data_IF_242194574476
#
_entry.id   IF_242194574476
#
_cell.length_a   1.000
_cell.length_b   1.000
_cell.length_c   1.000
_cell.angle_alpha   90.00
_cell.angle_beta   90.00
_cell.angle_gamma   90.00
#
_symmetry.space_group_name_H-M   'P 1'
#
loop_
_entity.id
_entity.type
_entity.pdbx_description
1 polymer ?
#
# COMPACT_ATOMS: atom_id res chain seq x y z
N UNK A 1 -16.92 6.29 12.77
CA UNK A 1 -16.39 7.11 12.76
C UNK A 1 -15.48 6.67 10.80
N UNK A 2 -15.84 7.41 9.94
CA UNK A 2 -15.06 7.04 8.68
C UNK A 2 -13.65 7.18 8.78
N UNK A 3 -13.04 5.74 8.16
CA UNK A 3 -11.53 5.89 8.07
C UNK A 3 -11.15 6.35 6.63
N UNK A 4 -10.16 6.96 6.57
CA UNK A 4 -9.55 7.99 5.40
C UNK A 4 -8.11 6.97 4.83
N UNK A 5 -8.21 6.67 3.63
CA UNK A 5 -7.17 5.87 3.13
C UNK A 5 -6.40 6.70 1.79
N UNK A 6 -4.87 7.46 2.72
CA UNK A 6 -3.97 8.24 2.20
C UNK A 6 -2.86 7.19 1.35
N UNK A 7 -2.29 7.71 0.33
CA UNK A 7 -1.21 7.34 -0.47
C UNK A 7 -0.25 8.57 -0.27
N UNK A 8 0.99 8.60 0.38
CA UNK A 8 1.30 9.69 0.68
C UNK A 8 3.42 9.49 -0.17
N UNK A 9 3.02 10.35 -0.91
CA UNK A 9 4.67 10.27 -1.38
C UNK A 9 5.83 10.81 -0.75
N UNK A 10 6.13 10.99 0.47
CA UNK A 10 6.96 12.29 1.07
C UNK A 10 8.76 12.42 0.35
N UNK A 11 8.81 11.87 -0.53
CA UNK A 11 9.52 12.47 -1.59
C UNK A 11 9.51 13.99 -2.47
N UNK A 12 8.03 13.81 -3.03
CA UNK A 12 7.47 14.97 -3.51
C UNK A 12 6.59 15.76 -2.55
N UNK A 13 6.29 14.92 -1.37
CA UNK A 13 4.93 15.84 -0.99
C UNK A 13 3.75 15.77 -1.58
N UNK A 14 3.39 14.67 -2.28
CA UNK A 14 2.29 14.54 -3.40
C UNK A 14 1.43 13.49 -2.17
N UNK A 15 0.24 13.91 -1.80
CA UNK A 15 -0.46 13.29 -0.82
C UNK A 15 -2.17 12.82 -2.18
N UNK A 16 -2.41 11.45 -1.56
CA UNK A 16 -3.34 10.96 -2.62
C UNK A 16 -4.19 9.92 -1.48
N UNK A 17 -5.59 11.39 -1.53
CA UNK A 17 -6.89 10.61 -0.26
C UNK A 17 -8.26 10.01 -0.99
N UNK A 18 -7.99 8.63 -0.65
CA UNK A 18 -9.11 8.25 -1.48
C UNK A 18 -10.67 8.57 -1.30
N UNK A 19 -11.45 8.96 -2.32
CA UNK A 19 -12.52 10.16 -2.19
C UNK A 19 -13.56 9.30 -1.49
N UNK A 20 -13.43 7.87 -1.77
CA UNK A 20 -14.61 6.69 -1.06
C UNK A 20 -14.16 5.83 -0.27
N UNK A 21 -13.82 6.03 0.84
CA UNK A 21 -13.05 4.38 1.46
C UNK A 21 -13.98 3.36 1.15
N UNK A 22 -13.21 2.43 0.68
CA UNK A 22 -13.72 1.25 0.53
C UNK A 22 -14.27 0.03 1.34
N UNK A 23 -14.90 -0.58 1.01
CA UNK A 23 -16.01 -1.08 2.24
C UNK A 23 -15.16 -2.03 3.05
N UNK A 24 -13.99 -3.26 2.42
CA UNK A 24 -13.11 -3.81 3.11
C UNK A 24 -11.64 -2.88 2.91
N UNK A 25 -11.08 -3.51 4.06
CA UNK A 25 -9.14 -3.74 3.49
C UNK A 25 -8.56 -4.55 3.83
N UNK A 26 -7.84 -5.21 3.32
CA UNK A 26 -6.47 -6.16 4.34
C UNK A 26 -5.43 -5.84 4.34
N UNK A 27 -4.80 -5.84 5.71
CA UNK A 27 -3.05 -5.55 5.53
C UNK A 27 -1.98 -6.82 6.32
N UNK A 28 -1.70 -7.71 5.58
CA UNK A 28 -1.37 -8.71 5.45
C UNK A 28 0.32 -8.45 6.94
N UNK A 29 0.84 -9.11 7.62
CA UNK A 29 1.38 -8.92 8.73
C UNK A 29 2.18 -10.63 8.98
N UNK A 30 2.86 -10.92 8.13
CA UNK A 30 3.17 -12.17 7.60
C UNK A 30 4.69 -12.45 8.33
N UNK A 31 5.11 -13.23 8.78
CA UNK A 31 6.94 -14.19 8.96
C UNK A 31 6.98 -15.10 7.71
N UNK A 32 8.34 -14.85 7.26
CA UNK A 32 8.96 -16.31 6.19
C UNK A 32 9.38 -17.11 7.15
N UNK A 33 8.70 -18.00 6.92
CA UNK A 33 9.17 -19.19 7.81
C UNK A 33 10.01 -20.58 7.16
N UNK A 34 10.72 -21.41 6.96
CA UNK A 34 11.27 -22.00 6.32
C UNK A 34 11.54 -23.36 7.46
N UNK A 35 10.90 -24.54 6.73
CA UNK A 35 11.15 -25.84 7.64
C UNK A 35 11.60 -26.70 6.89
N UNK A 36 12.21 -27.49 7.99
CA UNK A 36 13.32 -28.31 7.49
C UNK A 36 13.37 -29.74 8.49
N UNK A 37 13.01 -30.91 7.70
CA UNK A 37 13.17 -32.25 8.33
C UNK A 37 14.37 -32.68 8.92
N UNK A 38 14.20 -32.99 9.70
CA UNK A 38 15.90 -33.35 10.47
C UNK A 38 15.41 -35.12 10.82
N UNK A 39 16.60 -35.73 10.67
CA UNK A 39 16.37 -37.42 11.10
C UNK A 39 16.24 -37.30 12.36
N UNK A 40 15.69 -37.82 12.84
CA UNK A 40 15.19 -38.49 14.76
C UNK A 40 14.68 -37.28 15.52
N UNK A 41 15.19 -35.81 14.72
CA UNK A 41 14.36 -34.77 15.84
C UNK A 41 13.10 -34.28 15.22
N UNK A 42 12.62 -34.79 13.93
CA UNK A 42 11.23 -34.12 13.11
C UNK A 42 11.70 -32.46 12.34
N UNK A 43 10.20 -32.24 12.16
CA UNK A 43 10.46 -31.00 11.71
C UNK A 43 11.04 -29.53 12.43
N UNK A 44 11.81 -28.67 12.41
CA UNK A 44 12.47 -27.46 12.73
C UNK A 44 12.16 -26.20 11.73
N UNK A 45 11.09 -25.27 12.43
CA UNK A 45 11.52 -24.26 11.72
C UNK A 45 12.02 -23.03 12.20
N UNK A 46 12.64 -22.07 10.31
CA UNK A 46 13.71 -21.54 10.67
C UNK A 46 12.74 -19.97 10.35
N UNK A 47 13.19 -18.85 11.57
CA UNK A 47 12.17 -17.43 10.74
C UNK A 47 12.80 -16.54 9.89
N UNK A 48 12.43 -16.08 8.92
CA UNK A 48 13.56 -15.95 7.80
C UNK A 48 13.30 -14.35 8.20
N UNK A 49 12.48 -14.32 8.90
CA UNK A 49 12.38 -12.52 8.86
C UNK A 49 10.80 -12.41 8.21
N UNK A 50 10.20 -11.09 8.32
CA UNK A 50 9.14 -10.08 7.53
C UNK A 50 8.75 -10.79 6.54
N UNK A 51 7.83 -11.14 6.15
CA UNK A 51 7.52 -11.50 4.84
C UNK A 51 7.13 -9.97 3.87
N UNK A 52 7.45 -9.56 2.90
CA UNK A 52 6.97 -8.43 2.61
C UNK A 52 5.25 -9.16 1.46
N UNK A 53 4.17 -8.87 1.97
CA UNK A 53 2.59 -9.19 1.52
C UNK A 53 2.46 -8.14 0.54
N UNK A 54 1.29 -8.94 0.11
CA UNK A 54 0.45 -7.80 -1.07
C UNK A 54 -1.11 -8.02 -0.58
N UNK A 55 -1.99 -6.76 -1.09
CA UNK A 55 -2.93 -6.84 -0.94
C UNK A 55 -3.65 -5.64 -2.24
N UNK A 56 -4.81 -6.06 -2.65
CA UNK A 56 -6.09 -5.12 -3.06
C UNK A 56 -6.73 -4.51 -2.97
N UNK A 57 -7.13 -2.91 -2.88
CA UNK A 57 -8.12 -2.69 -2.25
C UNK A 57 -9.03 -2.81 -3.51
N UNK A 58 -10.21 -3.24 -3.37
CA UNK A 58 -11.12 -3.38 -4.47
C UNK A 58 -12.40 -1.79 -4.44
N UNK A 59 -12.78 -2.07 -5.40
CA UNK A 59 -13.94 -1.77 -5.51
C UNK A 59 -13.97 0.06 -5.04
N UNK A 60 -13.10 0.87 -5.45
CA UNK A 60 -12.96 2.30 -4.80
C UNK A 60 -13.01 3.22 -6.00
N UNK A 61 -14.20 4.01 -5.54
CA UNK A 61 -15.17 4.52 -5.98
C UNK A 61 -14.71 6.09 -6.56
N UNK A 62 -14.27 6.49 -7.51
CA UNK A 62 -13.47 7.53 -7.95
C UNK A 62 -14.70 8.78 -8.69
N UNK A 63 -15.21 9.16 -8.16
CA UNK A 63 -16.62 9.93 -8.19
C UNK A 63 -16.51 11.01 -9.57
N UNK A 64 -17.21 11.08 -10.51
CA UNK A 64 -17.53 11.97 -11.42
C UNK A 64 -18.26 13.48 -10.81
N UNK A 65 -18.72 13.48 -9.82
CA UNK A 65 -20.27 14.28 -9.60
C UNK A 65 -20.16 14.39 -7.61
N UNK A 66 -20.26 15.34 -7.51
CA UNK A 66 -20.39 15.46 -5.85
C UNK A 66 -21.59 14.27 -5.27
N UNK A 67 -21.14 14.35 -4.15
CA UNK A 67 -22.00 13.63 -3.22
C UNK A 67 -22.00 13.46 -1.63
N UNK A 68 -22.52 13.34 -0.86
CA UNK A 68 -22.10 13.72 0.35
C UNK A 68 -21.41 12.51 1.23
N UNK A 69 -21.19 11.36 0.64
CA UNK A 69 -20.17 10.93 1.33
C UNK A 69 -18.55 10.79 0.89
N UNK A 70 -18.55 12.02 0.24
CA UNK A 70 -17.11 11.88 -0.26
C UNK A 70 -16.33 12.70 1.02
N UNK A 71 -14.88 12.01 1.24
CA UNK A 71 -14.15 12.38 2.24
C UNK A 71 -13.58 13.87 2.04
N UNK A 72 -13.39 14.19 3.37
CA UNK A 72 -13.01 15.65 3.06
C UNK A 72 -12.61 16.60 1.96
N UNK A 73 -12.58 17.57 1.05
CA UNK A 73 -11.70 17.77 0.18
C UNK A 73 -11.69 16.72 -1.24
N UNK A 74 -12.57 15.96 -1.51
CA UNK A 74 -12.32 14.86 -2.75
C UNK A 74 -12.55 15.68 -3.75
N UNK A 75 -11.84 15.56 -4.81
CA UNK A 75 -12.22 16.07 -6.23
C UNK A 75 -13.09 14.88 -6.80
N UNK A 76 -13.91 15.73 -8.19
CA UNK A 76 -15.32 15.05 -8.87
C UNK A 76 -14.59 14.73 -9.72
N UNK A 77 -13.20 14.94 -10.05
CA UNK A 77 -12.57 14.46 -11.80
C UNK A 77 -11.86 13.22 -11.29
N UNK A 78 -12.28 11.67 -12.23
CA UNK A 78 -11.80 10.66 -11.57
C UNK A 78 -10.53 10.48 -12.45
N UNK A 79 -10.12 10.90 -13.05
CA UNK A 79 -8.88 10.81 -14.13
C UNK A 79 -7.65 11.43 -12.93
N UNK A 80 -8.06 12.27 -12.14
CA UNK A 80 -6.69 12.90 -11.57
C UNK A 80 -6.13 11.90 -10.43
N UNK A 81 -7.03 10.95 -10.44
CA UNK A 81 -7.21 10.23 -9.05
C UNK A 81 -5.81 9.21 -9.77
N UNK A 82 -7.15 8.40 -11.36
CA UNK A 82 -6.19 7.16 -11.97
C UNK A 82 -4.84 8.07 -12.45
N UNK A 83 -4.63 9.25 -12.89
CA UNK A 83 -2.96 9.91 -13.39
C UNK A 83 -2.38 9.20 -12.43
N UNK A 84 -2.44 9.78 -11.13
CA UNK A 84 -1.68 9.66 -9.99
C UNK A 84 -1.33 8.81 -9.72
N UNK A 85 -2.46 7.55 -9.63
CA UNK A 85 -1.69 6.37 -8.95
C UNK A 85 -1.34 5.20 -10.39
N UNK A 86 -1.75 5.77 -11.90
CA UNK A 86 -0.91 5.38 -12.77
C UNK A 86 0.78 5.39 -12.84
N UNK A 87 0.52 7.13 -12.49
CA UNK A 87 2.00 7.47 -12.32
C UNK A 87 3.23 6.65 -11.49
N UNK A 88 2.36 6.44 -10.07
CA UNK A 88 3.31 5.98 -9.29
C UNK A 88 3.62 4.05 -9.57
N UNK A 89 2.22 3.46 -10.14
CA UNK A 89 3.24 2.43 -10.28
C UNK A 89 4.07 2.44 -11.91
N UNK A 90 4.06 3.36 -12.77
CA UNK A 90 4.97 3.52 -13.70
C UNK A 90 6.43 3.63 -13.27
N UNK A 91 6.64 4.67 -12.24
CA UNK A 91 7.76 4.94 -11.82
C UNK A 91 8.38 4.06 -10.35
N UNK A 92 7.29 3.11 -10.23
CA UNK A 92 7.95 2.18 -8.94
C UNK A 92 8.58 3.07 -7.83
N UNK A 93 7.30 4.17 -7.38
CA UNK A 93 7.34 4.98 -6.53
C UNK A 93 6.95 4.59 -5.10
N UNK A 94 7.59 4.60 -4.00
CA UNK A 94 7.55 3.90 -2.51
C UNK A 94 6.63 5.17 -2.22
N UNK A 95 5.41 4.60 -1.73
CA UNK A 95 4.53 5.61 -1.16
C UNK A 95 4.39 5.19 0.28
N UNK A 96 3.93 5.75 0.95
CA UNK A 96 3.27 5.57 2.68
C UNK A 96 1.80 5.38 2.42
N UNK A 97 1.28 4.09 3.06
CA UNK A 97 -0.11 3.93 2.78
C UNK A 97 -0.51 3.81 4.51
N UNK A 98 -1.72 5.14 4.76
CA UNK A 98 -2.16 5.09 5.78
C UNK A 98 -3.52 4.96 6.05
N UNK A 99 -3.71 4.12 6.85
CA UNK A 99 -5.88 4.13 7.06
C UNK A 99 -5.98 5.40 8.34
N UNK A 100 -6.31 6.21 8.40
CA UNK A 100 -6.56 7.02 9.71
C UNK A 100 -7.81 6.27 10.80
N UNK A 101 -7.29 6.73 11.75
CA UNK A 101 -7.53 6.09 13.03
C UNK A 101 -7.12 4.61 13.04
N UNK A 102 -5.98 4.00 12.83
CA UNK A 102 -5.67 2.76 13.06
C UNK A 102 -4.18 3.18 12.84
N UNK A 103 -3.48 1.79 13.81
CA UNK A 103 -1.45 1.99 13.00
C UNK A 103 -0.95 1.35 12.23
N UNK A 104 -2.15 1.23 10.85
CA UNK A 104 -1.32 1.13 9.58
C UNK A 104 -0.90 2.11 8.98
N UNK A 105 0.34 2.27 8.88
CA UNK A 105 1.51 3.41 8.21
C UNK A 105 2.80 2.45 7.57
N UNK A 106 2.68 1.93 6.11
CA UNK A 106 3.29 1.07 5.70
C UNK A 106 4.10 2.30 4.53
N UNK A 107 5.40 1.60 4.29
CA UNK A 107 5.76 1.61 2.50
C UNK A 107 5.32 0.54 2.28
N UNK A 108 4.76 0.98 0.86
CA UNK A 108 4.30 0.16 -0.21
C UNK A 108 4.63 0.58 -1.60
N UNK A 109 4.66 -0.60 -2.42
CA UNK A 109 4.82 0.02 -3.94
C UNK A 109 3.46 -0.27 -4.55
N UNK A 110 2.84 0.47 -5.62
CA UNK A 110 2.07 0.10 -6.25
C UNK A 110 2.13 -0.83 -7.42
N UNK A 111 1.42 -1.84 -7.18
CA UNK A 111 1.85 -3.28 -8.23
C UNK A 111 0.95 -2.96 -9.50
N UNK A 112 -0.44 -2.03 -9.46
CA UNK A 112 -1.33 -1.82 -10.61
C UNK A 112 -2.66 -1.37 -9.83
N UNK A 113 -3.03 -0.72 -11.15
CA UNK A 113 -4.54 0.03 -11.03
C UNK A 113 -5.38 -0.79 -11.95
N UNK A 114 -6.26 -1.22 -11.81
CA UNK A 114 -7.34 -1.39 -12.73
C UNK A 114 -8.72 -0.65 -12.29
N UNK A 115 -9.23 -0.09 -13.34
CA UNK A 115 -9.99 0.63 -13.62
C UNK A 115 -11.73 0.38 -14.38
N UNK A 116 -12.27 0.94 -14.31
CA UNK A 116 -13.39 -0.19 -14.55
C UNK A 116 -14.94 1.31 -14.78
N UNK A 117 -15.55 1.18 -15.46
CA UNK A 117 -17.17 1.94 -15.16
C UNK A 117 -17.98 0.94 -15.33
N UNK A 118 -19.12 1.07 -14.41
CA UNK A 118 -19.82 -0.24 -14.44
C UNK A 118 -21.18 0.36 -14.23
N UNK A 119 -21.87 1.20 -14.06
CA UNK A 119 -23.02 1.71 -13.48
C UNK A 119 -23.83 2.57 -14.42
N UNK A 120 -22.93 2.73 -15.68
CA UNK A 120 -23.36 4.28 -16.84
C UNK A 120 -23.22 5.37 -16.06
N UNK A 121 -22.70 5.32 -14.75
CA UNK A 121 -22.55 6.72 -15.11
C UNK A 121 -20.93 6.64 -15.32
N UNK A 122 -20.59 8.15 -15.01
CA UNK A 122 -19.53 8.68 -14.83
C UNK A 122 -18.36 8.29 -13.90
N UNK A 123 -19.26 7.80 -13.53
CA UNK A 123 -17.85 7.81 -12.33
C UNK A 123 -17.17 6.29 -12.61
N UNK A 124 -15.89 6.00 -11.52
CA UNK A 124 -14.88 5.09 -12.30
C UNK A 124 -14.53 4.03 -10.91
N UNK A 125 -14.40 2.85 -10.66
CA UNK A 125 -14.04 2.23 -9.88
C UNK A 125 -13.20 1.47 -10.20
N UNK A 126 -12.02 1.75 -8.91
CA UNK A 126 -10.87 1.15 -9.20
C UNK A 126 -10.10 -0.03 -8.23
N UNK A 127 -9.78 -0.56 -8.78
CA UNK A 127 -8.82 -2.10 -7.83
C UNK A 127 -7.48 -1.40 -7.76
N UNK A 128 -7.04 -1.22 -6.42
CA UNK A 128 -5.53 -0.63 -6.62
C UNK A 128 -5.11 -2.16 -5.56
N UNK A 129 -3.56 -2.48 -6.36
CA UNK A 129 -3.37 -3.53 -6.02
C UNK A 129 -2.04 -3.30 -5.29
N UNK A 130 -1.18 -3.38 -4.06
CA UNK A 130 -0.26 -3.04 -3.17
C UNK A 130 0.25 -3.53 -2.68
N UNK A 131 1.85 -3.92 -2.31
CA UNK A 131 2.72 -4.32 -2.31
C UNK A 131 4.06 -3.93 -1.19
N UNK A 132 3.92 -4.17 0.24
CA UNK A 132 5.17 -4.04 1.12
C UNK A 132 6.36 -4.04 0.29
N UNK A 133 6.88 -2.86 1.12
CA UNK A 133 8.39 -2.91 0.43
C UNK A 133 9.28 -1.73 1.69
N UNK A 134 10.73 -1.88 1.33
CA UNK A 134 11.12 -1.45 2.35
C UNK A 134 12.21 -0.47 1.68
N UNK A 135 12.20 1.21 2.20
CA UNK A 135 12.54 1.77 1.32
C UNK A 135 14.44 1.54 1.29
N UNK A 136 14.85 1.52 0.18
CA UNK A 136 16.58 1.09 0.22
C UNK A 136 17.28 1.77 1.09
N UNK A 137 17.11 3.46 1.36
CA UNK A 137 17.37 4.30 2.31
C UNK A 137 17.94 3.83 3.70
N UNK A 138 16.10 3.33 4.27
CA UNK A 138 15.98 3.05 5.55
C UNK A 138 16.78 1.83 5.84
N UNK A 139 17.28 0.61 4.93
CA UNK A 139 17.20 -0.43 4.79
C UNK A 139 19.21 -0.23 4.99
N UNK A 140 19.19 0.55 4.10
CA UNK A 140 20.99 0.67 3.93
C UNK A 140 21.12 1.66 5.17
N UNK A 141 20.57 2.53 5.91
CA UNK A 141 20.81 3.20 7.34
C UNK A 141 21.09 1.86 8.67
N UNK A 142 20.18 1.32 8.32
CA UNK A 142 20.03 -0.16 9.33
C UNK A 142 21.55 -0.34 9.39
N UNK A 143 21.14 -1.08 8.37
CA UNK A 143 22.54 -1.99 7.75
C UNK A 143 24.03 -1.46 8.49
N UNK A 144 23.84 -0.03 7.67
CA UNK A 144 25.27 0.60 8.06
C UNK A 144 25.56 0.88 9.29
N UNK A 145 24.16 0.73 10.38
CA UNK A 145 24.91 1.17 11.66
C UNK A 145 24.73 0.16 12.30
N UNK A 146 24.70 -1.44 11.37
CA UNK A 146 24.85 -2.56 12.53
C UNK A 146 26.59 -2.92 11.95
N UNK A 147 26.81 -2.87 10.31
CA UNK A 147 28.15 -3.48 9.97
C UNK A 147 29.33 -2.31 10.46
N UNK A 148 29.25 -1.32 10.36
CA UNK A 148 30.41 -0.06 10.74
C UNK A 148 31.14 -0.40 11.44
N UNK A 149 30.19 -0.65 12.75
CA UNK A 149 30.76 -1.08 14.18
C UNK A 149 31.77 -1.77 14.30
N UNK A 150 31.49 -3.21 13.86
CA UNK A 150 32.69 -4.56 13.61
C UNK A 150 33.47 -4.12 12.55
N UNK A 151 32.99 -3.46 11.44
CA UNK A 151 34.46 -3.27 10.44
C UNK A 151 35.60 -2.65 11.12
N UNK A 152 35.72 -2.23 12.21
CA UNK A 152 37.04 -1.78 12.79
C UNK A 152 37.83 -2.58 12.48
#
# INVERSE_FOLDING_TARGET
MLRLITFLEEAAGVELVLPVTPSSYQWPHEAAIETVTVDQLGDLNFFGGKRMGSTTLHDCLLPAQAYPFLSPGAGTNPWLYLEQLERWVDRGTVVRWLVSGTPVNAAVLLEGVTYREQDGTNDYYADIAIRQTRTPAAAALSAAGTVRKPAR
#
